data_IF_183131531794
#
_entry.id   IF_183131531794
#
_cell.length_a   1.000
_cell.length_b   1.000
_cell.length_c   1.000
_cell.angle_alpha   90.00
_cell.angle_beta   90.00
_cell.angle_gamma   90.00
#
_symmetry.space_group_name_H-M   'P 1'
#
loop_
_entity.id
_entity.type
_entity.pdbx_description
1 polymer ?
#
# COMPACT_ATOMS: atom_id res chain seq x y z
N UNK A 1 10.61 -67.49 0.28
CA UNK A 1 9.38 -67.77 -0.94
C UNK A 1 8.41 -66.42 -0.06
N UNK A 2 7.83 -66.06 -1.23
CA UNK A 2 7.97 -65.80 -2.99
C UNK A 2 9.24 -64.76 -3.17
N UNK A 3 10.26 -64.91 -3.93
CA UNK A 3 10.41 -65.25 -5.14
C UNK A 3 9.46 -64.79 -6.22
N UNK A 4 10.21 -63.81 -6.98
CA UNK A 4 10.15 -63.00 -8.61
C UNK A 4 11.55 -63.50 -8.85
N UNK A 5 12.34 -64.70 -9.23
CA UNK A 5 12.63 -64.85 -11.19
C UNK A 5 12.95 -63.85 -11.85
N UNK A 6 15.01 -64.50 -12.31
CA UNK A 6 15.36 -63.72 -13.47
C UNK A 6 14.99 -64.14 -14.84
N UNK A 7 15.56 -63.15 -15.87
CA UNK A 7 16.79 -64.16 -16.25
C UNK A 7 17.86 -63.18 -16.58
N UNK A 8 18.90 -63.86 -16.41
CA UNK A 8 20.85 -63.37 -17.40
C UNK A 8 20.39 -63.77 -19.01
N UNK A 9 21.06 -63.17 -19.49
CA UNK A 9 21.39 -63.71 -20.63
C UNK A 9 22.89 -62.28 -21.32
N UNK A 10 24.14 -63.31 -20.90
CA UNK A 10 25.52 -62.38 -21.49
C UNK A 10 25.56 -62.84 -22.99
N UNK A 11 26.77 -62.31 -23.21
CA UNK A 11 27.91 -62.26 -24.44
C UNK A 11 27.59 -60.86 -25.53
N UNK A 12 28.51 -60.62 -25.35
CA UNK A 12 30.18 -60.58 -26.10
C UNK A 12 30.95 -60.00 -26.31
N UNK A 13 32.25 -60.45 -25.96
CA UNK A 13 33.81 -60.43 -26.02
C UNK A 13 34.14 -58.61 -26.83
N UNK A 14 35.39 -58.47 -25.43
CA UNK A 14 36.95 -58.19 -26.18
C UNK A 14 37.51 -56.51 -25.91
N UNK A 15 37.99 -56.73 -25.09
CA UNK A 15 39.01 -55.55 -25.06
C UNK A 15 40.22 -55.09 -26.73
N UNK A 16 41.36 -54.45 -26.57
CA UNK A 16 41.77 -52.83 -26.21
C UNK A 16 42.25 -52.15 -27.21
N UNK A 17 42.37 -50.77 -26.66
CA UNK A 17 43.27 -49.80 -27.87
C UNK A 17 42.95 -49.47 -29.53
N UNK A 18 42.15 -48.45 -29.88
CA UNK A 18 42.65 -48.12 -30.74
C UNK A 18 42.77 -46.09 -30.57
N UNK A 19 44.07 -46.10 -30.39
CA UNK A 19 44.85 -43.98 -30.53
C UNK A 19 43.93 -43.61 -31.74
N UNK A 20 43.38 -42.38 -31.59
CA UNK A 20 43.76 -41.37 -32.58
C UNK A 20 42.52 -41.07 -33.34
N UNK A 21 41.08 -40.10 -32.92
CA UNK A 21 40.84 -38.58 -33.78
C UNK A 21 40.01 -38.27 -32.80
N UNK A 22 40.19 -36.71 -32.05
CA UNK A 22 38.95 -35.90 -32.03
C UNK A 22 39.78 -34.63 -32.24
N UNK A 23 39.64 -34.30 -33.88
CA UNK A 23 39.94 -33.11 -34.04
C UNK A 23 38.44 -32.90 -34.38
N UNK A 24 38.08 -31.19 -34.07
CA UNK A 24 37.67 -30.29 -34.19
C UNK A 24 36.07 -30.41 -34.26
N UNK A 25 35.01 -30.39 -33.55
CA UNK A 25 33.89 -29.65 -33.93
C UNK A 25 33.70 -29.08 -32.83
N UNK A 26 34.70 -28.31 -31.62
CA UNK A 26 34.39 -27.31 -31.09
C UNK A 26 33.28 -26.18 -31.15
N UNK A 27 32.14 -26.63 -30.63
CA UNK A 27 31.00 -25.40 -31.33
C UNK A 27 31.74 -24.37 -29.30
N UNK A 28 32.17 -23.11 -30.26
CA UNK A 28 32.89 -22.03 -29.10
C UNK A 28 31.64 -21.32 -29.10
N UNK A 29 31.53 -21.85 -27.58
CA UNK A 29 30.61 -21.70 -26.62
C UNK A 29 30.59 -20.04 -25.64
N UNK A 30 31.69 -19.51 -26.15
CA UNK A 30 32.60 -18.19 -25.55
C UNK A 30 32.15 -17.04 -26.13
N UNK A 31 31.43 -16.71 -27.17
CA UNK A 31 31.38 -16.15 -28.18
C UNK A 31 29.65 -15.18 -27.93
N UNK A 32 29.02 -14.99 -26.73
CA UNK A 32 28.13 -14.44 -26.27
C UNK A 32 28.67 -13.25 -25.77
N UNK A 33 29.11 -12.19 -25.28
CA UNK A 33 29.50 -10.90 -24.99
C UNK A 33 28.18 -10.53 -24.66
N UNK A 34 27.31 -10.80 -24.51
CA UNK A 34 26.17 -9.76 -23.96
C UNK A 34 26.58 -8.87 -23.15
N UNK A 35 26.74 -7.43 -23.12
CA UNK A 35 27.40 -6.42 -23.00
C UNK A 35 26.81 -6.50 -20.91
N UNK A 36 28.09 -7.14 -19.86
CA UNK A 36 28.19 -7.50 -18.58
C UNK A 36 27.24 -5.75 -18.55
N UNK A 37 28.42 -5.03 -18.76
CA UNK A 37 28.31 -4.04 -17.96
C UNK A 37 27.22 -2.73 -17.84
N UNK A 38 26.40 -2.98 -18.75
CA UNK A 38 24.68 -2.11 -18.62
C UNK A 38 24.13 -3.12 -17.54
N UNK A 39 23.85 -4.35 -17.87
CA UNK A 39 23.10 -4.75 -16.95
C UNK A 39 23.08 -4.99 -15.23
N UNK A 40 24.91 -4.91 -14.92
CA UNK A 40 25.51 -5.30 -13.67
C UNK A 40 25.25 -3.35 -13.36
N UNK A 41 25.08 -2.12 -14.23
CA UNK A 41 25.14 -1.14 -13.96
C UNK A 41 23.51 -0.81 -13.44
N UNK A 42 22.35 -1.28 -14.09
CA UNK A 42 20.93 -1.46 -13.90
C UNK A 42 20.90 -2.50 -12.57
N UNK A 43 21.24 -3.44 -12.41
CA UNK A 43 20.89 -4.09 -11.42
C UNK A 43 21.87 -3.31 -9.93
N UNK A 44 22.62 -2.54 -10.18
CA UNK A 44 23.79 -1.38 -8.94
C UNK A 44 22.25 -0.73 -8.89
N UNK A 45 21.64 -0.14 -10.19
CA UNK A 45 21.15 0.95 -9.40
C UNK A 45 19.76 0.58 -8.72
N UNK A 46 19.04 -0.78 -8.92
CA UNK A 46 17.88 -1.40 -8.43
C UNK A 46 18.17 -1.63 -7.47
N UNK A 47 19.24 -2.52 -6.58
CA UNK A 47 19.24 -2.19 -5.54
C UNK A 47 19.65 -1.16 -4.96
N UNK A 48 19.81 -0.06 -4.96
CA UNK A 48 20.20 1.26 -4.35
C UNK A 48 18.66 1.93 -4.13
N UNK A 49 18.01 1.59 -4.97
CA UNK A 49 16.90 2.63 -5.30
C UNK A 49 15.50 1.12 -4.15
N UNK A 50 16.22 -0.17 -4.07
CA UNK A 50 15.32 -1.10 -3.29
C UNK A 50 15.74 -0.90 -1.49
N UNK A 51 17.11 -0.28 -1.77
CA UNK A 51 17.88 -0.02 -0.04
C UNK A 51 17.09 1.11 0.02
N UNK A 52 16.50 2.45 -0.57
CA UNK A 52 16.39 3.50 0.03
C UNK A 52 14.69 3.47 0.03
N UNK A 53 13.99 2.37 -0.54
CA UNK A 53 12.67 2.43 -0.54
C UNK A 53 12.57 1.62 0.65
N UNK A 54 13.08 0.39 1.33
CA UNK A 54 12.98 0.00 2.20
C UNK A 54 13.25 0.51 3.43
N UNK A 55 14.53 1.37 3.71
CA UNK A 55 14.76 2.07 4.98
C UNK A 55 13.51 3.76 4.77
N UNK A 56 13.41 4.47 4.12
CA UNK A 56 12.44 5.37 3.75
C UNK A 56 10.70 5.59 3.80
N UNK A 57 10.69 4.11 2.71
CA UNK A 57 8.96 4.11 2.12
C UNK A 57 8.04 4.66 2.95
N UNK A 58 8.21 3.28 4.27
CA UNK A 58 7.02 3.87 4.98
C UNK A 58 7.20 4.66 5.69
N UNK A 59 8.32 5.32 6.45
CA UNK A 59 8.41 6.33 6.96
C UNK A 59 7.84 8.10 6.22
N UNK A 60 8.15 8.25 5.25
CA UNK A 60 7.71 9.07 3.94
C UNK A 60 6.81 9.02 4.24
N UNK A 61 6.10 7.44 3.93
CA UNK A 61 4.00 7.55 3.77
C UNK A 61 3.96 8.00 4.88
N UNK A 62 4.31 7.68 6.09
CA UNK A 62 3.53 8.38 7.73
C UNK A 62 3.62 9.73 7.75
N UNK A 63 4.29 10.26 7.08
CA UNK A 63 4.72 11.73 7.46
C UNK A 63 4.19 12.38 6.10
N UNK A 64 3.89 11.53 5.27
CA UNK A 64 2.95 12.01 4.52
C UNK A 64 1.43 12.27 4.63
N UNK A 65 1.31 11.06 4.76
CA UNK A 65 -0.65 10.88 5.69
C UNK A 65 -0.50 11.86 6.92
N UNK A 66 0.40 11.85 7.45
CA UNK A 66 0.25 12.69 8.78
C UNK A 66 0.26 14.35 8.40
N UNK A 67 0.43 15.09 7.48
CA UNK A 67 0.73 16.26 7.13
C UNK A 67 -0.87 16.66 6.00
N UNK A 68 -1.09 15.26 5.79
CA UNK A 68 -2.27 15.22 5.27
C UNK A 68 -3.01 15.75 5.35
N UNK A 69 -3.86 14.71 6.99
CA UNK A 69 -4.25 14.66 7.96
C UNK A 69 -4.54 15.92 8.60
N UNK A 70 -3.23 16.45 8.84
CA UNK A 70 -2.88 17.89 9.66
C UNK A 70 -3.73 19.04 8.89
N UNK A 71 -3.11 19.09 7.49
CA UNK A 71 -3.81 20.18 6.92
C UNK A 71 -4.99 20.39 6.76
N UNK A 72 -5.91 19.05 6.44
CA UNK A 72 -7.37 19.20 6.13
C UNK A 72 -7.98 19.37 7.55
N UNK A 73 -7.26 18.87 8.84
CA UNK A 73 -7.94 19.07 9.80
C UNK A 73 -7.96 20.77 10.03
N UNK A 74 -6.59 21.08 10.01
CA UNK A 74 -6.69 22.65 10.42
C UNK A 74 -7.35 23.50 9.61
N UNK A 75 -7.92 23.56 8.37
CA UNK A 75 -8.66 23.67 6.95
C UNK A 75 -9.97 24.02 7.77
N UNK A 76 -10.41 22.51 9.07
CA UNK A 76 -12.02 22.61 8.91
C UNK A 76 -12.46 23.71 10.42
N UNK A 77 -11.26 24.24 10.70
CA UNK A 77 -11.51 25.19 11.57
C UNK A 77 -12.30 26.49 10.90
N UNK A 78 -12.21 26.67 9.80
CA UNK A 78 -12.26 27.90 9.32
C UNK A 78 -13.59 27.47 8.57
N UNK A 79 -14.65 27.86 8.98
CA UNK A 79 -15.81 27.92 8.17
C UNK A 79 -15.83 28.11 6.61
N UNK A 80 -16.41 27.55 5.87
CA UNK A 80 -16.65 27.78 4.62
C UNK A 80 -15.33 27.21 3.40
N UNK A 81 -14.04 27.52 3.87
CA UNK A 81 -12.95 27.06 3.91
C UNK A 81 -13.02 25.80 2.68
N UNK A 82 -13.66 24.37 3.32
CA UNK A 82 -13.14 23.77 3.35
C UNK A 82 -13.89 22.79 1.93
N UNK A 83 -13.83 22.28 1.08
CA UNK A 83 -14.50 21.69 -0.70
C UNK A 83 -15.50 20.58 0.22
N UNK A 84 -15.08 19.68 1.73
CA UNK A 84 -15.61 18.65 1.80
C UNK A 84 -16.80 19.06 2.98
N UNK A 85 -17.05 20.45 3.34
CA UNK A 85 -17.85 20.52 4.75
C UNK A 85 -19.26 19.99 4.41
N UNK A 86 -19.61 20.38 3.68
CA UNK A 86 -21.28 19.93 3.36
C UNK A 86 -21.20 18.40 3.29
N UNK A 87 -20.34 17.75 2.46
CA UNK A 87 -20.53 16.37 2.31
C UNK A 87 -20.23 15.66 3.52
N UNK A 88 -19.41 16.15 4.17
CA UNK A 88 -18.83 15.71 5.85
C UNK A 88 -20.72 16.06 6.77
N UNK A 89 -21.16 16.91 6.42
CA UNK A 89 -22.61 17.79 7.25
C UNK A 89 -23.44 16.64 6.96
N UNK A 90 -23.35 16.15 5.71
CA UNK A 90 -24.75 15.42 4.69
C UNK A 90 -24.50 14.66 5.14
N UNK A 91 -23.43 13.60 5.45
CA UNK A 91 -23.03 12.14 6.29
C UNK A 91 -23.26 12.05 7.21
N UNK A 92 -22.95 13.05 8.45
CA UNK A 92 -23.20 13.09 9.76
C UNK A 92 -24.43 12.86 9.51
N UNK A 93 -25.36 14.14 9.06
CA UNK A 93 -26.72 13.65 9.22
C UNK A 93 -27.41 12.71 8.69
N UNK A 94 -26.92 11.58 8.11
CA UNK A 94 -27.62 10.99 7.38
C UNK A 94 -27.36 9.27 8.50
N UNK A 95 -26.07 9.46 8.47
CA UNK A 95 -25.67 8.03 9.37
C UNK A 95 -26.28 8.00 10.84
N UNK A 96 -26.59 9.59 11.33
CA UNK A 96 -27.14 10.06 12.68
C UNK A 96 -28.34 9.45 12.66
N UNK A 97 -29.10 9.58 11.35
CA UNK A 97 -30.45 9.49 11.37
C UNK A 97 -30.98 11.16 11.51
N UNK A 98 -30.16 12.24 11.73
CA UNK A 98 -30.77 13.47 11.75
C UNK A 98 -30.66 13.74 13.03
N UNK A 99 -30.52 13.04 14.42
CA UNK A 99 -30.40 13.28 15.61
C UNK A 99 -29.35 14.06 16.10
N UNK A 100 -27.60 14.10 15.69
CA UNK A 100 -26.55 14.62 15.85
C UNK A 100 -26.69 16.28 15.70
N UNK A 101 -27.44 16.56 14.40
CA UNK A 101 -27.55 17.91 13.83
C UNK A 101 -28.75 18.58 14.65
N UNK A 102 -29.12 17.57 15.34
CA UNK A 102 -30.34 18.73 16.23
C UNK A 102 -29.91 18.27 17.52
N UNK A 103 -29.33 17.67 18.15
CA UNK A 103 -28.54 18.05 19.53
C UNK A 103 -27.21 18.81 19.89
N UNK A 104 -26.28 18.84 18.90
CA UNK A 104 -25.38 19.18 18.69
C UNK A 104 -25.23 19.95 17.43
N UNK A 105 -24.27 21.56 17.66
CA UNK A 105 -24.09 22.63 17.03
C UNK A 105 -23.09 21.92 15.68
N UNK A 106 -23.53 21.95 14.28
CA UNK A 106 -22.49 21.93 13.44
C UNK A 106 -21.41 22.01 13.39
N UNK A 107 -21.16 23.50 13.87
CA UNK A 107 -19.65 24.00 14.55
C UNK A 107 -18.64 23.27 15.42
N UNK A 108 -19.28 22.63 16.11
CA UNK A 108 -18.79 21.94 17.04
C UNK A 108 -18.44 20.22 16.69
N UNK A 109 -19.43 19.60 15.76
CA UNK A 109 -18.93 18.56 15.54
C UNK A 109 -17.62 18.89 14.13
N UNK A 110 -18.13 19.90 13.81
CA UNK A 110 -16.57 20.47 12.38
C UNK A 110 -15.61 20.37 13.83
N UNK A 111 -15.42 21.53 14.53
CA UNK A 111 -14.53 21.24 15.37
C UNK A 111 -13.80 20.06 16.24
N UNK A 112 -14.60 19.21 16.66
CA UNK A 112 -13.99 18.28 17.04
C UNK A 112 -13.41 17.21 15.98
N UNK A 113 -13.84 17.23 14.81
CA UNK A 113 -13.33 16.44 13.78
C UNK A 113 -12.11 16.85 12.69
N UNK A 114 -11.67 18.52 13.17
CA UNK A 114 -10.74 19.34 13.14
C UNK A 114 -9.39 18.62 13.99
N UNK A 115 -9.77 18.51 15.36
CA UNK A 115 -9.10 18.30 16.30
C UNK A 115 -8.64 16.95 16.28
N UNK A 116 -9.52 16.18 15.96
CA UNK A 116 -9.01 14.20 15.96
C UNK A 116 -8.09 14.05 14.84
N UNK A 117 -8.17 14.78 13.50
CA UNK A 117 -7.47 15.49 12.31
C UNK A 117 -5.84 15.87 12.47
N UNK A 118 -5.78 16.83 13.47
CA UNK A 118 -4.66 17.40 13.86
C UNK A 118 -4.15 16.55 14.75
N UNK A 119 -4.69 15.91 16.22
CA UNK A 119 -4.51 14.80 16.83
C UNK A 119 -3.31 13.65 16.02
N UNK A 120 -4.37 13.31 14.98
CA UNK A 120 -3.90 12.19 14.19
C UNK A 120 -2.66 12.81 13.53
N UNK A 121 -2.67 14.02 13.20
CA UNK A 121 -1.43 13.76 12.19
C UNK A 121 -0.03 14.22 12.99
N UNK A 122 -0.63 15.06 13.83
CA UNK A 122 0.91 14.92 15.01
C UNK A 122 1.67 14.07 14.90
N UNK A 123 0.35 13.10 15.93
CA UNK A 123 1.19 11.46 16.03
C UNK A 123 1.63 11.05 15.48
N UNK A 124 1.41 10.67 13.99
CA UNK A 124 2.16 10.53 12.65
C UNK A 124 3.33 10.77 12.53
N UNK A 125 3.28 12.33 12.44
CA UNK A 125 4.13 13.00 11.82
C UNK A 125 5.53 13.13 12.88
N UNK A 126 4.96 13.04 14.36
CA UNK A 126 6.02 12.92 15.61
C UNK A 126 6.40 10.77 15.54
N UNK A 127 5.85 10.70 15.37
CA UNK A 127 5.40 8.74 15.70
C UNK A 127 5.61 8.54 16.97
N UNK A 128 5.20 9.38 17.84
CA UNK A 128 4.62 9.07 19.09
C UNK A 128 3.77 8.25 19.14
N UNK A 129 3.16 7.22 19.75
CA UNK A 129 1.88 6.63 20.34
C UNK A 129 1.33 6.12 19.20
N UNK A 130 2.08 5.21 18.09
CA UNK A 130 2.12 5.16 16.55
C UNK A 130 0.63 3.93 16.44
N UNK A 131 0.65 2.74 17.81
CA UNK A 131 -0.56 1.64 17.84
C UNK A 131 -1.69 2.68 18.01
N UNK A 132 -1.89 3.82 18.56
CA UNK A 132 -3.15 4.48 18.93
C UNK A 132 -3.39 5.38 18.08
N UNK A 133 -2.22 5.70 17.34
CA UNK A 133 -2.37 6.74 16.15
C UNK A 133 -3.17 6.22 14.59
N UNK A 134 -2.67 4.91 14.84
CA UNK A 134 -3.08 3.64 13.56
C UNK A 134 -4.87 3.53 13.87
N UNK A 135 -4.96 3.10 14.90
CA UNK A 135 -6.15 2.73 15.38
C UNK A 135 -7.29 3.47 15.17
N UNK A 136 -6.75 4.79 15.71
CA UNK A 136 -7.52 6.11 15.32
C UNK A 136 -7.66 6.78 13.74
N UNK A 137 -6.61 6.42 13.23
CA UNK A 137 -6.65 6.80 11.70
C UNK A 137 -7.32 5.62 10.88
N UNK A 138 -7.26 4.47 11.31
CA UNK A 138 -8.28 3.53 10.40
C UNK A 138 -9.54 3.73 11.10
N UNK A 139 -10.76 3.71 12.08
CA UNK A 139 -11.44 4.50 12.68
C UNK A 139 -11.91 5.33 11.56
N UNK A 140 -11.18 6.69 11.52
CA UNK A 140 -11.31 7.86 11.25
C UNK A 140 -11.48 7.90 9.46
N UNK A 141 -10.82 7.00 8.99
CA UNK A 141 -10.51 6.60 7.32
C UNK A 141 -11.83 6.05 7.01
N UNK A 142 -12.40 5.06 7.96
CA UNK A 142 -13.91 4.37 7.79
C UNK A 142 -14.74 5.21 7.96
N UNK A 143 -15.19 6.22 8.99
CA UNK A 143 -15.50 7.43 8.67
C UNK A 143 -15.80 8.39 7.65
N UNK A 144 -14.92 8.61 6.91
CA UNK A 144 -14.52 9.48 5.33
C UNK A 144 -15.07 9.01 4.24
N UNK A 145 -14.83 7.25 4.55
CA UNK A 145 -15.20 6.49 3.45
C UNK A 145 -16.74 6.25 3.77
N UNK A 146 -17.44 6.50 4.37
CA UNK A 146 -19.08 6.02 4.80
C UNK A 146 -19.67 6.92 3.25
N UNK A 147 -19.74 8.15 3.43
CA UNK A 147 -20.55 8.54 2.15
C UNK A 147 -20.33 7.75 0.99
N UNK A 148 -19.69 6.88 0.28
CA UNK A 148 -19.64 5.74 -0.79
C UNK A 148 -20.61 4.91 -0.79
N UNK A 149 -20.91 4.51 0.62
CA UNK A 149 -22.10 3.76 0.60
C UNK A 149 -24.00 4.63 0.72
N UNK A 150 -23.84 5.54 1.62
CA UNK A 150 -24.84 6.35 2.15
C UNK A 150 -24.64 7.72 0.66
N UNK A 151 -24.33 7.88 0.28
CA UNK A 151 -24.59 9.33 -0.53
C UNK A 151 -23.72 9.06 -2.07
N UNK A 152 -24.23 7.63 -2.45
CA UNK A 152 -23.64 7.18 -4.06
C UNK A 152 -23.97 8.22 -5.00
N UNK A 153 -24.93 8.23 -4.94
CA UNK A 153 -26.01 9.12 -6.35
C UNK A 153 -25.26 10.96 -5.85
N UNK A 154 -24.64 11.46 -4.99
CA UNK A 154 -24.16 12.65 -4.47
C UNK A 154 -22.71 12.67 -5.28
N UNK A 155 -21.84 11.00 -5.56
CA UNK A 155 -20.77 10.76 -5.49
C UNK A 155 -20.60 10.83 -6.84
N UNK A 156 -21.37 10.39 -7.52
CA UNK A 156 -21.26 9.78 -9.08
C UNK A 156 -22.34 10.42 -9.66
N UNK A 157 -23.15 11.53 -9.21
CA UNK A 157 -23.87 12.13 -9.95
C UNK A 157 -23.52 13.17 -11.40
N UNK A 158 -22.21 12.88 -11.92
CA UNK A 158 -22.05 13.67 -12.52
C UNK A 158 -21.90 13.01 -13.97
N UNK A 159 -21.61 13.07 -15.33
CA UNK A 159 -22.27 12.80 -16.69
C UNK A 159 -21.84 11.53 -16.95
N UNK A 160 -22.30 10.59 -17.43
CA UNK A 160 -22.07 9.17 -17.33
C UNK A 160 -21.42 8.49 -16.50
N UNK A 161 -22.26 8.69 -14.92
CA UNK A 161 -21.85 8.10 -14.08
C UNK A 161 -20.25 8.52 -13.29
N UNK A 162 -19.89 9.88 -14.07
CA UNK A 162 -18.49 9.95 -13.40
C UNK A 162 -18.47 10.66 -12.35
N UNK A 163 -17.15 10.77 -11.31
CA UNK A 163 -17.36 11.19 -9.79
C UNK A 163 -17.00 12.64 -9.74
N UNK A 164 -17.83 12.94 -9.17
CA UNK A 164 -18.61 14.77 -8.73
C UNK A 164 -17.07 15.09 -7.90
N UNK A 165 -16.73 16.58 -8.00
CA UNK A 165 -15.54 17.17 -7.06
C UNK A 165 -15.59 16.06 -5.75
N UNK A 166 -16.98 16.05 -5.22
CA UNK A 166 -16.80 15.45 -3.58
C UNK A 166 -16.57 13.84 -4.11
N UNK A 167 -16.69 13.01 -4.96
CA UNK A 167 -16.43 12.09 -5.07
C UNK A 167 -15.05 11.78 -4.89
N UNK A 168 -14.48 12.47 -6.02
CA UNK A 168 -13.11 12.77 -6.19
C UNK A 168 -12.43 13.06 -4.58
N UNK A 169 -12.76 13.65 -3.88
CA UNK A 169 -12.21 13.70 -2.89
C UNK A 169 -12.61 12.88 -1.59
N UNK A 170 -13.53 12.15 -2.22
CA UNK A 170 -13.24 10.25 -1.30
C UNK A 170 -12.97 9.55 -1.74
N UNK A 171 -12.47 9.57 -3.38
CA UNK A 171 -12.01 8.60 -3.83
C UNK A 171 -10.55 8.75 -3.56
N UNK A 172 -9.71 9.54 -3.41
CA UNK A 172 -8.55 10.03 -2.97
C UNK A 172 -8.17 8.99 -1.33
N UNK A 173 -8.90 9.57 -0.97
CA UNK A 173 -8.89 8.61 1.10
C UNK A 173 -8.94 7.20 0.78
N UNK A 174 -9.45 6.38 0.21
CA UNK A 174 -9.18 5.34 -0.50
C UNK A 174 -7.69 5.18 -0.41
N UNK A 175 -6.90 5.50 -1.15
CA UNK A 175 -5.43 5.89 -1.32
C UNK A 175 -4.79 5.70 0.69
N UNK A 176 -5.34 6.77 1.43
CA UNK A 176 -4.90 6.92 2.94
C UNK A 176 -5.51 5.22 3.66
N UNK A 177 -6.51 4.74 3.29
CA UNK A 177 -7.20 3.18 4.08
C UNK A 177 -5.84 2.36 3.62
N UNK A 178 -5.56 2.25 2.32
CA UNK A 178 -4.37 1.23 1.70
C UNK A 178 -2.51 1.82 2.40
N UNK A 179 -2.63 3.12 2.89
CA UNK A 179 -1.67 3.35 3.17
C UNK A 179 -1.67 3.38 4.70
N UNK A 180 -2.69 3.71 5.46
CA UNK A 180 -3.03 2.92 7.03
C UNK A 180 -2.52 1.26 7.26
N UNK A 181 -3.16 0.59 6.22
CA UNK A 181 -3.05 -0.91 6.14
C UNK A 181 -1.13 -1.03 6.09
N UNK A 182 -0.55 -0.34 5.09
CA UNK A 182 1.08 -0.60 5.05
C UNK A 182 1.78 -0.24 6.22
N UNK A 183 1.37 0.61 6.93
CA UNK A 183 2.08 1.66 7.74
C UNK A 183 2.03 0.71 8.77
N UNK A 184 0.26 0.20 9.14
CA UNK A 184 0.25 -1.30 10.61
C UNK A 184 0.91 -1.98 10.39
N UNK A 185 1.44 -3.15 9.43
CA UNK A 185 2.40 -3.84 9.34
C UNK A 185 3.59 -3.68 10.15
N UNK A 186 4.26 -2.44 9.93
CA UNK A 186 5.89 -2.61 10.55
C UNK A 186 5.44 -1.62 12.05
N UNK A 187 4.19 -2.08 12.67
CA UNK A 187 3.75 -1.75 14.04
C UNK A 187 4.14 -2.69 14.97
N UNK A 188 3.63 -4.09 14.08
CA UNK A 188 3.68 -4.95 14.57
C UNK A 188 4.90 -5.98 14.94
N UNK A 189 5.75 -5.53 14.10
CA UNK A 189 7.04 -6.06 13.95
C UNK A 189 7.90 -5.38 15.31
N UNK A 190 7.71 -4.75 16.43
CA UNK A 190 8.28 -4.62 17.17
C UNK A 190 8.30 -5.71 18.41
N UNK A 191 9.13 -6.79 18.64
CA UNK A 191 9.12 -7.84 19.48
C UNK A 191 9.50 -6.98 21.21
N UNK A 192 8.71 -7.26 21.65
CA UNK A 192 8.70 -6.68 23.08
C UNK A 192 10.24 -7.03 24.15
N UNK A 193 11.27 -7.09 24.16
CA UNK A 193 12.09 -7.62 24.49
C UNK A 193 12.79 -6.39 25.47
#
# INVERSE_FOLDING_TARGET
MPTNTYPDETVSLANPDSHADNASTGIDYQRIRVTPRLFDAIDMVEDAIHRWVMRYGITALRISMGLVALGFGILKYFPGVSPAQDLVLTTVQTLTFGLVPAVVPTGVVMAALATLECGIGVCLIAGRGLRVAIYATALWVMGILSPLVVLPGRLFGGPDHAPTLEGQYVLKDVILLAAVMAIATTVRQRPDH
#
